data_IF_001836878796
#
_entry.id   IF_001836878796
#
_cell.length_a   1.000
_cell.length_b   1.000
_cell.length_c   1.000
_cell.angle_alpha   90.00
_cell.angle_beta   90.00
_cell.angle_gamma   90.00
#
_symmetry.space_group_name_H-M   'P 1'
#
loop_
_entity.id
_entity.type
_entity.pdbx_description
1 polymer ?
#
# COMPACT_ATOMS: atom_id res chain seq x y z
N UNK A 1 -31.56 15.00 -80.99
CA UNK A 1 -31.83 14.30 -79.56
C UNK A 1 -30.70 13.54 -79.83
N UNK A 2 -29.61 13.56 -79.41
CA UNK A 2 -28.67 12.04 -79.69
C UNK A 2 -28.43 11.71 -78.16
N UNK A 3 -29.46 10.29 -77.99
CA UNK A 3 -28.82 8.97 -76.83
C UNK A 3 -27.58 8.96 -76.53
N UNK A 4 -26.84 9.10 -75.77
CA UNK A 4 -25.28 8.21 -75.66
C UNK A 4 -25.81 6.93 -74.33
N UNK A 5 -25.41 6.22 -75.13
CA UNK A 5 -25.05 4.84 -74.99
C UNK A 5 -23.96 4.48 -74.23
N UNK A 6 -24.31 4.47 -72.81
CA UNK A 6 -22.31 4.02 -71.68
C UNK A 6 -22.15 2.36 -71.74
N UNK A 7 -21.28 2.29 -72.69
CA UNK A 7 -20.79 0.72 -72.66
C UNK A 7 -20.27 0.68 -71.01
N UNK A 8 -20.57 -0.51 -70.39
CA UNK A 8 -20.23 -0.87 -68.26
C UNK A 8 -19.43 -2.13 -69.06
N UNK A 9 -17.87 -1.79 -68.96
CA UNK A 9 -16.93 -3.02 -69.33
C UNK A 9 -17.23 -4.40 -68.09
N UNK A 10 -17.62 -5.41 -68.03
CA UNK A 10 -17.91 -6.56 -67.32
C UNK A 10 -16.48 -6.85 -66.71
N UNK A 11 -15.99 -6.93 -65.55
CA UNK A 11 -14.88 -7.12 -65.09
C UNK A 11 -15.16 -8.65 -65.05
N UNK A 12 -14.73 -9.60 -65.54
CA UNK A 12 -14.58 -11.13 -64.89
C UNK A 12 -13.78 -11.29 -63.60
N UNK A 13 -14.08 -11.24 -62.80
CA UNK A 13 -13.49 -11.49 -61.21
C UNK A 13 -13.30 -13.41 -60.85
N UNK A 14 -11.94 -13.93 -61.44
CA UNK A 14 -11.34 -15.36 -61.24
C UNK A 14 -11.40 -15.73 -60.07
N UNK A 15 -12.12 -16.55 -59.55
CA UNK A 15 -11.55 -16.87 -57.94
C UNK A 15 -10.39 -17.58 -58.12
N UNK A 16 -9.04 -17.29 -57.65
CA UNK A 16 -7.84 -18.20 -57.30
C UNK A 16 -8.30 -18.97 -55.97
N UNK A 17 -8.39 -20.43 -55.99
CA UNK A 17 -8.61 -21.08 -55.34
C UNK A 17 -6.52 -21.52 -54.11
N UNK A 18 -6.50 -21.08 -53.16
CA UNK A 18 -5.50 -21.19 -52.50
C UNK A 18 -5.72 -22.33 -52.08
N UNK A 19 -5.38 -23.67 -52.09
CA UNK A 19 -5.20 -24.59 -50.98
C UNK A 19 -4.46 -24.24 -50.00
N UNK A 20 -4.74 -23.60 -49.03
CA UNK A 20 -3.90 -23.76 -48.07
C UNK A 20 -4.03 -25.96 -47.84
N UNK A 21 -2.85 -25.95 -47.78
CA UNK A 21 -2.19 -27.31 -47.37
C UNK A 21 -2.01 -27.12 -45.66
N UNK A 22 -2.96 -27.53 -44.76
CA UNK A 22 -3.06 -27.58 -43.58
C UNK A 22 -1.94 -28.93 -43.25
N UNK A 23 -0.99 -28.04 -42.33
CA UNK A 23 0.65 -28.84 -42.19
C UNK A 23 -0.02 -28.77 -40.71
N UNK A 24 -0.33 -30.13 -40.29
CA UNK A 24 -0.93 -30.36 -38.48
C UNK A 24 0.25 -30.52 -37.44
N UNK A 25 1.29 -29.77 -37.93
CA UNK A 25 2.19 -29.70 -36.85
C UNK A 25 1.18 -28.60 -35.64
N UNK A 26 1.39 -29.54 -34.76
CA UNK A 26 0.80 -29.12 -33.33
C UNK A 26 2.11 -28.19 -32.76
N UNK A 27 2.45 -26.38 -33.07
CA UNK A 27 2.91 -25.97 -32.50
C UNK A 27 2.09 -26.04 -30.71
N UNK A 28 2.77 -26.88 -29.69
CA UNK A 28 3.04 -26.53 -28.80
C UNK A 28 3.31 -25.35 -28.13
N UNK A 29 2.65 -24.14 -28.61
CA UNK A 29 3.12 -23.08 -28.23
C UNK A 29 2.59 -22.99 -26.48
N UNK A 30 4.17 -23.61 -26.21
CA UNK A 30 3.84 -23.26 -24.39
C UNK A 30 4.25 -21.71 -24.48
N UNK A 31 3.30 -20.73 -24.52
CA UNK A 31 3.37 -19.60 -23.56
C UNK A 31 4.26 -19.89 -22.46
N UNK A 32 5.65 -19.08 -22.98
CA UNK A 32 6.44 -18.78 -21.36
C UNK A 32 5.69 -17.51 -20.40
N UNK A 33 5.55 -18.13 -19.83
CA UNK A 33 4.60 -17.12 -18.40
C UNK A 33 5.13 -16.38 -18.68
N UNK A 34 4.36 -15.11 -18.36
CA UNK A 34 5.09 -13.66 -18.45
C UNK A 34 6.27 -13.58 -17.31
N UNK A 35 7.28 -12.73 -16.86
CA UNK A 35 8.29 -12.23 -15.93
C UNK A 35 7.09 -11.34 -15.03
N UNK A 36 7.49 -12.23 -13.81
CA UNK A 36 6.75 -10.68 -13.01
C UNK A 36 7.78 -10.50 -12.60
N UNK A 37 7.86 -8.72 -12.85
CA UNK A 37 8.62 -7.55 -12.54
C UNK A 37 8.90 -7.15 -10.80
N UNK A 38 7.43 -6.89 -10.59
CA UNK A 38 6.88 -6.97 -8.90
C UNK A 38 5.64 -7.44 -8.43
N UNK A 39 5.87 -7.26 -7.01
CA UNK A 39 4.61 -7.47 -6.73
C UNK A 39 4.07 -6.44 -5.87
N UNK A 40 2.70 -6.52 -6.05
CA UNK A 40 2.03 -5.41 -4.86
C UNK A 40 1.11 -6.46 -3.94
N UNK A 41 1.03 -6.27 -2.52
CA UNK A 41 0.14 -7.07 -1.89
C UNK A 41 -1.18 -6.31 -1.16
N UNK A 42 -2.04 -6.62 -0.83
CA UNK A 42 -2.89 -5.64 -0.32
C UNK A 42 -3.77 -6.56 1.13
N UNK A 43 -3.90 -6.15 2.04
CA UNK A 43 -5.07 -6.41 3.06
C UNK A 43 -6.25 -6.19 3.13
N UNK A 44 -7.11 -6.86 3.45
CA UNK A 44 -8.57 -6.54 3.81
C UNK A 44 -8.68 -6.22 5.54
N UNK A 45 -9.40 -5.39 5.81
CA UNK A 45 -10.29 -5.39 7.74
C UNK A 45 -11.35 -5.56 7.52
N UNK A 46 -12.18 -6.10 6.42
CA UNK A 46 -13.74 -6.61 6.08
C UNK A 46 -13.71 -8.56 6.06
N UNK A 47 -12.70 -8.87 5.22
CA UNK A 47 -12.54 -9.97 4.77
C UNK A 47 -11.50 -11.23 5.28
N UNK A 48 -11.26 -12.03 5.31
CA UNK A 48 -10.06 -12.75 5.24
C UNK A 48 -9.24 -13.06 3.77
N UNK A 49 -9.52 -11.58 3.03
CA UNK A 49 -8.74 -12.02 1.30
C UNK A 49 -7.45 -11.05 1.66
N UNK A 50 -6.45 -11.84 0.78
CA UNK A 50 -5.29 -10.39 0.62
C UNK A 50 -5.36 -11.05 -1.16
N UNK A 51 -4.85 -9.81 -1.99
CA UNK A 51 -4.50 -9.99 -2.77
C UNK A 51 -2.68 -9.37 -2.91
N UNK A 52 -2.65 -10.46 -4.52
CA UNK A 52 -1.31 -9.68 -4.53
C UNK A 52 -1.63 -9.05 -6.41
N UNK A 53 -0.88 -8.60 -6.89
CA UNK A 53 -1.24 -7.95 -8.25
C UNK A 53 0.26 -7.99 -8.84
N UNK A 54 0.48 -9.16 -9.53
CA UNK A 54 1.21 -9.51 -9.86
C UNK A 54 1.87 -8.64 -11.27
N UNK A 55 2.54 -7.37 -10.95
CA UNK A 55 2.87 -6.83 -12.36
C UNK A 55 4.13 -7.28 -12.94
N UNK A 56 3.94 -7.18 -14.37
CA UNK A 56 4.43 -7.67 -15.39
C UNK A 56 4.47 -7.14 -16.69
N UNK A 57 5.78 -7.48 -17.79
CA UNK A 57 5.38 -6.98 -18.70
C UNK A 57 4.23 -7.02 -19.67
N UNK A 58 3.32 -8.18 -19.42
CA UNK A 58 2.14 -7.79 -20.22
C UNK A 58 1.15 -7.61 -19.59
N UNK A 59 1.31 -6.63 -18.48
CA UNK A 59 -0.20 -5.90 -17.23
C UNK A 59 0.39 -6.74 -16.12
N UNK A 60 -0.82 -6.14 -15.27
CA UNK A 60 -0.85 -6.68 -13.84
C UNK A 60 -2.48 -8.05 -14.08
N UNK A 61 -1.47 -9.15 -13.09
CA UNK A 61 -2.29 -10.10 -12.54
C UNK A 61 -2.82 -10.17 -11.29
N UNK A 62 -4.35 -10.25 -10.76
CA UNK A 62 -4.75 -10.21 -9.52
C UNK A 62 -4.77 -11.51 -9.24
N UNK A 63 -4.44 -12.13 -7.82
CA UNK A 63 -3.92 -13.55 -7.63
C UNK A 63 -4.66 -13.02 -6.10
N UNK A 64 -6.28 -13.32 -5.68
CA UNK A 64 -6.33 -13.32 -4.56
C UNK A 64 -6.36 -14.58 -3.44
N UNK A 65 -6.08 -14.63 -2.10
CA UNK A 65 -5.86 -15.59 -1.42
C UNK A 65 -6.45 -15.36 -0.12
N UNK A 66 -6.34 -16.45 0.91
CA UNK A 66 -6.36 -16.14 1.86
C UNK A 66 -5.88 -16.33 3.34
N UNK A 67 -6.33 -15.61 3.93
CA UNK A 67 -5.75 -15.94 5.50
C UNK A 67 -6.72 -16.37 6.59
N UNK A 68 -5.92 -16.43 7.72
CA UNK A 68 -6.63 -17.01 9.11
C UNK A 68 -7.56 -15.96 9.45
N UNK A 69 -7.65 -14.80 9.29
CA UNK A 69 -8.52 -13.90 9.95
C UNK A 69 -9.20 -12.73 8.71
N UNK A 70 -10.07 -12.41 10.05
CA UNK A 70 -11.02 -11.63 8.59
C UNK A 70 -10.80 -9.88 9.17
N UNK A 71 -9.74 -9.89 9.53
CA UNK A 71 -9.71 -8.33 10.34
C UNK A 71 -7.97 -7.88 10.03
N UNK A 72 -7.74 -7.21 8.82
CA UNK A 72 -6.02 -7.21 8.49
C UNK A 72 -5.53 -5.79 8.06
N UNK A 73 -4.59 -5.72 8.76
CA UNK A 73 -3.84 -4.71 8.78
C UNK A 73 -2.42 -4.55 8.81
N UNK A 74 -1.96 -3.77 8.10
CA UNK A 74 -0.15 -3.88 8.35
C UNK A 74 0.26 -4.89 7.41
N UNK A 75 1.06 -4.81 6.27
CA UNK A 75 1.78 -6.06 5.54
C UNK A 75 3.16 -5.85 5.52
N UNK A 76 3.69 -6.87 5.16
CA UNK A 76 5.57 -7.29 5.52
C UNK A 76 5.68 -8.47 4.33
N UNK A 77 5.94 -8.55 3.70
CA UNK A 77 6.45 -9.81 2.40
C UNK A 77 7.94 -9.54 2.69
N UNK A 78 8.55 -10.87 2.84
CA UNK A 78 9.85 -11.05 2.63
C UNK A 78 10.21 -11.97 1.26
N UNK A 79 10.43 -11.38 -0.14
CA UNK A 79 11.16 -12.03 -1.12
C UNK A 79 11.92 -13.13 -0.67
N UNK A 80 12.80 -13.04 -0.06
CA UNK A 80 14.21 -14.24 0.27
C UNK A 80 13.60 -15.40 0.60
N UNK A 81 13.01 -15.19 1.71
CA UNK A 81 11.66 -16.06 2.07
C UNK A 81 10.69 -17.07 2.02
N UNK A 82 10.27 -15.92 0.72
CA UNK A 82 8.86 -16.10 0.48
C UNK A 82 7.48 -16.25 1.77
N UNK A 83 7.64 -15.33 2.40
CA UNK A 83 6.95 -15.21 3.38
C UNK A 83 6.05 -13.68 3.65
N UNK A 84 4.90 -13.96 3.98
CA UNK A 84 4.28 -12.58 3.93
C UNK A 84 3.57 -12.69 5.63
N UNK A 85 4.05 -11.44 5.84
CA UNK A 85 3.67 -11.15 7.40
C UNK A 85 2.70 -9.97 7.57
N UNK A 86 1.63 -10.26 8.10
CA UNK A 86 0.23 -9.57 8.38
C UNK A 86 0.13 -9.48 10.12
N UNK A 87 -0.80 -8.23 10.28
CA UNK A 87 -1.03 -8.20 11.71
C UNK A 87 -2.80 -8.37 11.91
N UNK A 88 -2.83 -8.82 12.52
CA UNK A 88 -4.58 -9.19 12.53
C UNK A 88 -5.00 -8.70 13.90
N UNK A 89 -6.45 -7.92 13.57
CA UNK A 89 -6.76 -6.77 14.59
C UNK A 89 -8.11 -7.79 15.23
N UNK A 90 -8.64 -9.29 14.44
CA UNK A 90 -9.37 -9.98 14.79
C UNK A 90 -8.91 -10.93 16.21
N UNK A 91 -7.86 -11.09 15.80
CA UNK A 91 -6.73 -12.52 16.23
C UNK A 91 -5.88 -11.53 17.74
N UNK A 92 -5.88 -10.27 17.46
CA UNK A 92 -4.95 -9.67 18.34
C UNK A 92 -3.52 -9.73 18.24
N UNK A 93 -2.85 -10.26 17.06
CA UNK A 93 -1.76 -10.97 17.00
C UNK A 93 -0.72 -10.71 15.30
N UNK A 94 0.20 -10.67 15.35
CA UNK A 94 1.54 -10.57 14.12
C UNK A 94 1.94 -12.08 14.01
N UNK A 95 0.98 -12.40 12.36
CA UNK A 95 1.00 -13.70 11.73
C UNK A 95 1.86 -14.11 10.48
N UNK A 96 2.42 -14.81 10.19
CA UNK A 96 3.36 -14.90 8.98
C UNK A 96 3.06 -16.34 8.07
N UNK A 97 2.61 -16.24 7.07
CA UNK A 97 2.67 -17.20 6.24
C UNK A 97 3.67 -17.17 4.98
N UNK A 98 3.32 -18.55 4.17
CA UNK A 98 4.93 -19.10 3.77
C UNK A 98 4.29 -19.91 2.50
N UNK A 99 5.31 -19.69 1.68
CA UNK A 99 4.90 -20.56 0.15
C UNK A 99 3.96 -19.52 -0.92
N UNK A 100 4.19 -17.97 -0.60
CA UNK A 100 3.50 -17.08 -1.31
C UNK A 100 2.79 -17.53 -2.59
N UNK A 101 4.40 -17.57 -3.38
CA UNK A 101 3.91 -17.35 -4.71
C UNK A 101 3.28 -18.79 -5.15
N UNK A 102 3.40 -19.68 -4.56
CA UNK A 102 3.43 -21.28 -4.88
C UNK A 102 1.53 -21.33 -4.77
N UNK A 103 0.83 -20.21 -3.29
CA UNK A 103 -0.70 -20.29 -3.33
C UNK A 103 -1.70 -19.92 -4.07
N UNK A 104 -1.77 -20.83 -4.63
CA UNK A 104 -2.93 -20.54 -5.96
C UNK A 104 -3.95 -19.46 -5.81
N UNK A 105 -5.14 -19.32 -6.96
CA UNK A 105 -5.73 -17.97 -6.74
C UNK A 105 -7.14 -19.08 -5.66
N UNK A 106 -7.54 -17.64 -4.78
CA UNK A 106 -8.39 -18.13 -3.71
C UNK A 106 -8.07 -19.62 -3.18
N UNK A 107 -6.78 -19.79 -2.56
CA UNK A 107 -5.83 -20.77 -1.76
C UNK A 107 -6.14 -20.12 -0.60
N UNK A 108 -5.64 -20.83 0.47
CA UNK A 108 -5.27 -20.64 1.96
C UNK A 108 -4.08 -20.57 2.29
N UNK A 109 -3.50 -19.25 2.78
CA UNK A 109 -2.19 -19.18 2.93
C UNK A 109 -1.51 -20.13 4.44
N UNK A 110 -0.55 -20.36 4.12
CA UNK A 110 0.09 -21.60 4.71
C UNK A 110 0.34 -20.50 6.24
N UNK A 111 -0.06 -20.71 7.50
CA UNK A 111 0.21 -20.14 8.68
C UNK A 111 1.61 -20.98 8.93
N UNK A 112 2.76 -20.08 9.44
CA UNK A 112 4.00 -20.92 9.69
C UNK A 112 4.63 -20.33 11.19
N UNK A 113 3.96 -19.10 11.84
CA UNK A 113 4.38 -18.15 12.82
C UNK A 113 3.23 -17.41 13.41
N UNK A 114 3.50 -17.15 14.57
CA UNK A 114 2.13 -16.50 15.32
C UNK A 114 2.74 -15.79 16.31
N UNK A 115 2.50 -15.19 17.11
CA UNK A 115 2.36 -14.35 17.83
C UNK A 115 1.51 -14.09 19.34
N UNK A 116 2.52 -14.01 20.17
CA UNK A 116 1.23 -13.86 21.31
C UNK A 116 -0.15 -13.20 20.90
N UNK A 117 -1.48 -12.99 21.81
CA UNK A 117 -2.16 -12.16 21.69
C UNK A 117 -1.82 -10.72 22.69
N UNK A 118 -1.41 -10.06 21.50
CA UNK A 118 -0.88 -8.71 22.64
C UNK A 118 -1.14 -7.89 22.17
N UNK A 119 -1.58 -7.79 20.37
CA UNK A 119 -2.21 -6.55 20.12
C UNK A 119 -3.51 -5.83 20.72
N UNK A 120 -4.31 -4.68 20.21
CA UNK A 120 -5.88 -4.34 20.59
C UNK A 120 -5.91 -3.40 19.56
N UNK A 121 -5.55 -2.20 18.96
CA UNK A 121 -5.87 -2.04 17.50
C UNK A 121 -4.76 -1.55 16.52
N UNK A 122 -4.06 -2.79 16.43
CA UNK A 122 -3.34 -2.57 15.14
C UNK A 122 -3.54 -2.17 13.91
N UNK A 123 -2.50 -1.09 13.22
CA UNK A 123 -2.70 -0.29 12.53
C UNK A 123 -1.85 -0.35 11.34
N UNK A 124 -0.16 -0.56 11.05
CA UNK A 124 0.18 -0.68 10.33
C UNK A 124 1.67 -1.65 10.91
N UNK A 125 2.89 -1.88 9.91
CA UNK A 125 4.04 -2.49 10.13
C UNK A 125 5.25 -2.07 9.47
N UNK A 126 6.37 -1.67 10.45
CA UNK A 126 7.41 -1.79 9.67
C UNK A 126 8.78 -2.49 10.49
N UNK A 127 9.37 -3.26 9.20
CA UNK A 127 10.28 -4.17 9.32
C UNK A 127 11.31 -3.96 8.93
N UNK A 128 12.76 -3.88 10.28
CA UNK A 128 14.10 -3.76 9.67
C UNK A 128 14.79 -4.80 10.85
N UNK A 129 15.84 -5.17 9.65
CA UNK A 129 16.41 -6.65 10.01
C UNK A 129 15.88 -7.86 10.50
N UNK A 130 15.82 -8.10 11.85
CA UNK A 130 15.00 -9.15 12.28
C UNK A 130 13.84 -8.66 13.13
N UNK A 131 14.06 -6.95 13.36
CA UNK A 131 12.54 -6.18 14.11
C UNK A 131 11.47 -6.42 13.24
N UNK A 132 10.50 -6.45 13.60
CA UNK A 132 8.85 -6.37 13.41
C UNK A 132 8.42 -5.19 14.12
N UNK A 133 7.99 -3.55 14.11
CA UNK A 133 7.36 -2.93 14.62
C UNK A 133 6.15 -2.49 14.00
N UNK A 134 5.28 -2.73 14.99
CA UNK A 134 3.68 -2.89 15.32
C UNK A 134 3.37 -1.12 15.59
N UNK A 135 2.24 -0.48 15.15
CA UNK A 135 1.76 0.41 15.55
C UNK A 135 0.31 -0.03 16.27
N UNK A 136 -0.04 0.44 17.04
CA UNK A 136 -1.43 0.08 17.88
C UNK A 136 -1.45 1.38 18.39
N UNK A 137 -2.98 1.09 17.98
CA UNK A 137 -3.81 2.55 18.03
C UNK A 137 -4.66 3.00 19.34
N UNK A 138 -4.76 1.89 20.16
CA UNK A 138 -5.76 1.53 21.41
C UNK A 138 -5.56 2.36 22.44
N UNK A 139 -6.85 2.80 22.67
CA UNK A 139 -6.74 3.44 24.35
C UNK A 139 -5.76 2.77 25.02
N UNK A 140 -4.68 3.00 25.89
CA UNK A 140 -4.11 2.54 27.03
C UNK A 140 -4.40 2.92 28.01
N UNK A 141 -4.72 3.71 28.85
CA UNK A 141 -5.10 4.49 30.06
C UNK A 141 -6.60 5.00 30.58
N UNK A 142 -7.68 4.02 29.45
CA UNK A 142 -9.18 4.48 29.28
C UNK A 142 -9.76 5.81 29.77
N UNK A 143 -8.89 6.66 29.59
CA UNK A 143 -9.22 8.08 29.22
C UNK A 143 -9.72 8.29 27.74
N UNK A 144 -10.83 8.00 27.25
CA UNK A 144 -11.47 8.93 26.03
C UNK A 144 -11.37 9.75 25.42
N UNK A 145 -10.56 10.70 26.13
CA UNK A 145 -10.09 12.45 25.95
C UNK A 145 -8.75 12.57 25.86
N UNK A 146 -8.18 11.56 25.81
CA UNK A 146 -7.00 11.68 25.88
C UNK A 146 -6.00 10.62 24.57
N UNK A 147 -5.22 10.95 23.47
CA UNK A 147 -4.83 10.08 22.55
C UNK A 147 -3.69 9.20 23.08
N UNK A 148 -3.38 8.17 22.33
CA UNK A 148 -2.80 6.98 22.70
C UNK A 148 -2.32 6.26 21.66
N UNK A 149 -0.95 6.17 21.90
CA UNK A 149 -0.47 4.96 20.63
C UNK A 149 0.36 4.04 21.31
N UNK A 150 1.01 3.11 20.59
CA UNK A 150 2.04 1.90 21.36
C UNK A 150 2.52 1.38 20.52
N UNK A 151 3.90 1.52 20.01
CA UNK A 151 4.68 0.29 19.32
C UNK A 151 5.08 -0.28 20.42
N UNK A 152 4.73 -1.77 19.29
CA UNK A 152 5.15 -3.41 19.67
C UNK A 152 6.38 -3.80 19.08
N UNK A 153 7.50 -3.60 19.72
CA UNK A 153 8.72 -4.15 19.01
C UNK A 153 9.19 -5.80 19.25
N UNK A 154 8.36 -7.02 18.00
CA UNK A 154 8.64 -7.93 18.10
C UNK A 154 10.36 -8.77 17.45
N UNK A 155 11.03 -9.39 17.77
CA UNK A 155 11.77 -10.28 17.22
C UNK A 155 11.59 -12.05 16.85
N UNK A 156 11.82 -11.99 15.57
CA UNK A 156 11.37 -13.35 14.79
C UNK A 156 12.13 -14.52 14.56
N UNK A 157 12.12 -15.50 15.21
CA UNK A 157 12.61 -16.97 14.99
C UNK A 157 11.65 -17.17 14.12
N UNK A 158 12.39 -18.90 13.53
CA UNK A 158 12.24 -19.71 12.82
C UNK A 158 9.84 -19.40 12.78
N UNK A 159 10.01 -19.93 13.69
CA UNK A 159 8.68 -19.90 14.07
C UNK A 159 7.31 -19.64 14.76
N UNK A 160 8.21 -18.54 15.38
CA UNK A 160 7.46 -17.76 16.80
C UNK A 160 7.84 -15.50 16.45
N UNK A 161 7.03 -15.08 17.18
CA UNK A 161 7.52 -14.18 17.40
C UNK A 161 7.77 -13.40 18.77
N UNK A 162 8.95 -13.06 20.11
CA UNK A 162 9.17 -12.46 20.86
C UNK A 162 9.00 -11.16 20.65
N UNK A 163 8.02 -10.60 21.89
CA UNK A 163 8.18 -9.43 22.20
C UNK A 163 9.40 -9.11 22.95
N UNK A 164 10.25 -8.25 22.11
CA UNK A 164 10.98 -7.02 22.93
C UNK A 164 10.90 -6.23 24.11
N UNK A 165 9.94 -5.53 23.34
CA UNK A 165 9.24 -4.43 24.28
C UNK A 165 8.24 -3.45 23.84
N UNK A 166 7.98 -2.66 24.55
CA UNK A 166 6.95 -1.56 24.00
C UNK A 166 6.75 -0.08 24.29
N UNK A 167 6.99 0.86 23.35
CA UNK A 167 6.89 2.04 23.28
C UNK A 167 5.69 2.67 23.48
N UNK A 168 5.35 3.37 24.43
CA UNK A 168 4.43 4.45 24.11
C UNK A 168 4.60 5.46 23.95
N UNK A 169 3.59 5.91 23.22
CA UNK A 169 3.30 8.29 23.06
C UNK A 169 2.24 8.40 23.31
N UNK A 170 2.50 9.57 23.45
CA UNK A 170 0.99 10.38 23.78
C UNK A 170 -0.08 11.21 22.84
N UNK A 171 0.15 10.08 21.60
CA UNK A 171 -0.87 10.68 20.38
C UNK A 171 -1.21 9.42 19.84
N UNK A 172 -2.31 9.39 18.95
CA UNK A 172 -2.92 8.26 18.30
C UNK A 172 -1.99 8.03 17.20
N UNK A 173 -1.62 6.70 16.72
CA UNK A 173 -0.26 6.62 15.77
C UNK A 173 -1.32 5.69 15.17
N UNK A 174 -0.49 5.89 13.33
CA UNK A 174 -1.54 5.09 12.44
C UNK A 174 -0.13 4.65 11.76
N UNK A 175 -0.19 4.79 10.59
CA UNK A 175 0.82 4.52 9.69
C UNK A 175 2.54 5.03 10.10
N UNK A 176 3.48 4.16 9.78
CA UNK A 176 4.57 4.00 10.44
C UNK A 176 5.73 3.88 8.95
N UNK A 177 6.84 4.50 8.92
CA UNK A 177 7.76 4.02 7.91
C UNK A 177 9.11 4.40 8.28
N UNK A 178 10.08 3.43 8.32
CA UNK A 178 11.37 3.42 8.94
C UNK A 178 12.38 4.16 7.53
N UNK A 179 12.54 5.14 7.99
CA UNK A 179 13.67 5.91 6.97
C UNK A 179 15.00 5.96 7.51
N UNK A 180 15.94 5.31 7.29
CA UNK A 180 17.17 4.65 8.02
C UNK A 180 17.05 4.35 9.25
N UNK A 181 17.23 4.70 10.21
CA UNK A 181 17.39 4.47 11.50
C UNK A 181 16.05 5.12 12.33
N UNK A 182 15.65 5.87 11.80
CA UNK A 182 14.54 7.12 12.64
C UNK A 182 13.26 5.87 12.17
N UNK A 183 12.61 6.28 13.19
CA UNK A 183 10.35 5.60 13.00
C UNK A 183 10.01 7.05 12.95
N UNK A 184 9.42 7.24 11.48
CA UNK A 184 8.63 8.50 11.74
C UNK A 184 6.82 7.61 11.48
N UNK A 185 6.29 8.15 11.88
CA UNK A 185 5.06 7.99 12.27
C UNK A 185 3.74 9.41 12.03
N UNK A 186 2.95 8.42 11.22
CA UNK A 186 1.79 9.61 11.04
C UNK A 186 1.12 9.92 12.95
N UNK A 187 0.33 10.97 12.89
CA UNK A 187 -0.11 11.22 14.18
C UNK A 187 -1.96 11.46 13.65
N UNK A 188 -2.58 10.30 13.96
CA UNK A 188 -3.96 10.00 13.58
C UNK A 188 -4.92 11.41 14.38
N UNK A 189 -5.85 11.61 13.03
CA UNK A 189 -6.64 12.97 13.59
C UNK A 189 -6.31 14.03 13.18
N UNK A 190 -4.88 14.08 13.10
CA UNK A 190 -4.52 15.41 12.62
C UNK A 190 -4.03 15.36 10.96
N UNK A 191 -2.86 15.94 11.11
CA UNK A 191 -1.51 16.32 10.03
C UNK A 191 0.03 16.70 10.45
N UNK A 192 -0.32 15.74 11.23
CA UNK A 192 1.66 15.92 11.94
C UNK A 192 1.84 14.51 11.72
N UNK A 193 2.99 14.92 11.52
CA UNK A 193 3.87 13.94 11.29
C UNK A 193 4.79 13.67 12.38
N UNK A 194 5.21 12.69 13.49
CA UNK A 194 6.40 12.66 14.29
C UNK A 194 7.79 11.85 14.00
N UNK A 195 8.78 12.04 14.08
CA UNK A 195 10.01 10.78 14.27
C UNK A 195 10.37 10.92 15.92
N UNK A 196 10.69 9.76 16.16
CA UNK A 196 11.72 8.97 16.45
C UNK A 196 12.90 8.25 16.29
N UNK A 197 14.08 8.94 16.69
CA UNK A 197 15.16 9.21 16.57
C UNK A 197 16.29 7.44 17.05
N UNK A 198 16.83 6.45 15.62
CA UNK A 198 17.18 5.71 15.89
C UNK A 198 16.79 4.74 16.77
N UNK A 199 15.54 4.63 16.25
CA UNK A 199 14.37 4.11 16.57
C UNK A 199 14.77 2.45 17.47
N UNK A 200 15.02 1.62 16.78
CA UNK A 200 15.48 0.18 17.51
C UNK A 200 16.62 0.17 18.71
N UNK A 201 17.60 0.75 18.26
CA UNK A 201 18.92 0.81 19.21
C UNK A 201 18.47 2.25 20.72
N UNK A 202 17.73 3.04 20.19
CA UNK A 202 17.38 3.91 21.42
C UNK A 202 16.21 3.40 22.58
N UNK A 203 14.91 2.67 22.33
CA UNK A 203 13.75 2.08 22.89
C UNK A 203 13.96 0.41 22.74
N UNK A 204 15.07 0.01 23.70
CA UNK A 204 15.35 -1.58 24.26
C UNK A 204 14.18 -1.98 25.38
N UNK A 205 13.96 -1.14 25.71
CA UNK A 205 12.89 -1.48 26.75
C UNK A 205 11.63 -0.95 27.36
N UNK A 206 11.07 -1.27 28.02
CA UNK A 206 9.59 -0.41 28.05
C UNK A 206 9.56 0.71 28.64
N UNK A 207 9.10 1.90 27.44
CA UNK A 207 9.16 3.39 27.88
C UNK A 207 7.98 4.03 27.14
N UNK A 208 7.57 5.24 28.16
CA UNK A 208 7.01 6.50 27.61
C UNK A 208 7.65 6.95 26.49
N UNK A 209 7.50 7.49 25.31
CA UNK A 209 8.67 7.85 24.91
C UNK A 209 8.03 10.01 24.12
N UNK A 210 8.86 10.58 23.97
CA UNK A 210 8.45 11.79 23.03
C UNK A 210 8.95 11.83 21.92
N UNK A 211 8.53 11.95 20.74
CA UNK A 211 8.85 12.08 19.47
C UNK A 211 10.25 13.39 19.79
N UNK A 212 11.46 12.67 19.13
CA UNK A 212 12.37 13.77 18.86
C UNK A 212 12.07 14.88 17.83
N UNK A 213 11.01 15.33 17.18
CA UNK A 213 10.34 16.04 16.27
C UNK A 213 8.96 15.61 15.81
N UNK A 214 8.19 16.69 15.96
CA UNK A 214 6.78 16.62 15.38
C UNK A 214 6.20 18.20 14.22
N UNK A 215 5.78 17.94 13.48
CA UNK A 215 5.40 18.82 12.24
C UNK A 215 4.35 19.25 12.05
N UNK A 216 3.63 19.75 11.47
CA UNK A 216 2.39 20.15 10.81
C UNK A 216 2.83 19.94 9.35
N UNK A 217 2.00 19.19 8.50
CA UNK A 217 2.56 19.19 7.36
C UNK A 217 1.11 19.45 6.43
N UNK A 218 1.33 20.66 6.15
CA UNK A 218 0.15 21.72 5.71
C UNK A 218 -0.58 21.71 4.20
N UNK A 219 -1.62 21.45 3.99
CA UNK A 219 -2.32 21.05 3.06
C UNK A 219 -3.18 19.20 3.00
N UNK A 220 -2.71 19.25 4.04
CA UNK A 220 -3.53 17.27 4.76
C UNK A 220 -4.32 18.07 5.90
N UNK A 221 -5.82 17.62 5.71
CA UNK A 221 -6.60 17.41 6.99
C UNK A 221 -6.75 16.55 7.73
N UNK A 222 -6.06 15.47 7.35
CA UNK A 222 -5.95 13.82 8.21
C UNK A 222 -5.29 12.79 7.39
N UNK A 223 -4.29 12.45 7.90
CA UNK A 223 -3.05 11.20 7.57
C UNK A 223 -3.32 10.42 7.79
N UNK A 224 -3.19 9.42 7.21
CA UNK A 224 -2.92 8.02 7.24
C UNK A 224 -2.47 6.63 7.07
N UNK A 225 -1.65 7.10 6.02
CA UNK A 225 -0.98 6.60 5.06
C UNK A 225 0.19 7.26 5.12
N UNK A 226 1.75 6.37 5.33
CA UNK A 226 3.16 7.35 5.10
C UNK A 226 4.43 6.10 4.54
N UNK A 227 4.62 6.55 2.95
CA UNK A 227 5.82 5.82 2.53
C UNK A 227 6.65 6.17 1.67
N UNK A 228 7.87 5.96 2.00
CA UNK A 228 9.31 6.58 1.46
C UNK A 228 9.81 5.99 0.19
N UNK A 229 9.90 6.22 -0.72
CA UNK A 229 10.84 5.27 -1.50
C UNK A 229 11.61 6.64 -2.49
N UNK A 230 13.49 6.81 -2.75
CA UNK A 230 14.14 7.36 -3.41
C UNK A 230 14.11 8.98 -2.90
N UNK A 231 13.95 8.87 -1.53
CA UNK A 231 14.14 10.30 -0.90
C UNK A 231 12.45 11.19 -1.08
N UNK A 232 11.24 10.38 -1.59
CA UNK A 232 10.06 10.93 -1.59
C UNK A 232 9.26 10.34 -0.67
N UNK A 233 8.63 11.15 0.24
CA UNK A 233 7.73 10.70 1.31
C UNK A 233 6.49 10.95 0.38
N UNK A 234 5.19 10.44 0.85
CA UNK A 234 4.12 10.42 0.50
C UNK A 234 3.25 9.40 1.57
N UNK A 235 1.98 10.59 1.53
CA UNK A 235 1.65 10.67 2.94
C UNK A 235 -0.05 10.82 2.50
N UNK A 236 -1.14 9.77 2.50
CA UNK A 236 -2.59 9.76 2.37
C UNK A 236 -2.98 11.02 3.57
N UNK A 237 -4.38 11.63 2.59
CA UNK A 237 -4.77 12.54 3.17
C UNK A 237 -6.62 11.98 3.50
N UNK A 238 -7.26 11.43 4.31
CA UNK A 238 -8.35 11.19 4.07
C UNK A 238 -9.41 11.95 4.30
N UNK A 239 -9.24 13.33 4.29
CA UNK A 239 -10.32 14.49 4.63
C UNK A 239 -11.13 14.41 5.71
N UNK A 240 -12.08 14.38 4.99
CA UNK A 240 -13.46 14.03 6.65
C UNK A 240 -13.62 12.51 6.56
N UNK A 241 -13.59 11.91 7.11
CA UNK A 241 -13.87 10.28 7.11
C UNK A 241 -15.49 10.09 6.91
N UNK A 242 -16.09 11.18 6.99
CA UNK A 242 -17.87 10.31 6.09
C UNK A 242 -17.75 10.84 5.21
N UNK A 243 -16.80 11.52 4.69
CA UNK A 243 -17.13 12.19 2.93
C UNK A 243 -16.29 10.72 1.96
N UNK A 244 -16.69 10.49 0.75
CA UNK A 244 -16.49 9.42 0.04
C UNK A 244 -15.91 10.08 -0.87
N UNK A 245 -15.12 11.39 -1.03
CA UNK A 245 -15.21 12.42 -2.57
C UNK A 245 -13.58 13.63 -2.14
N UNK A 246 -13.45 13.70 -0.86
CA UNK A 246 -12.25 14.47 -0.55
C UNK A 246 -11.09 13.67 -0.04
N UNK A 247 -11.15 12.97 0.06
CA UNK A 247 -9.38 12.04 -0.01
C UNK A 247 -8.48 12.48 -0.57
N UNK A 248 -7.20 12.30 -0.66
CA UNK A 248 -6.33 12.26 -1.59
C UNK A 248 -4.84 12.05 -1.18
N UNK A 249 -3.50 12.57 -1.88
CA UNK A 249 -2.86 12.01 -1.37
C UNK A 249 -1.67 13.26 -1.39
N UNK A 250 -0.15 13.29 -1.23
CA UNK A 250 0.48 14.35 -1.06
C UNK A 250 2.25 13.57 -1.18
N UNK A 251 2.43 14.25 -2.48
CA UNK A 251 4.17 14.12 -2.59
C UNK A 251 4.74 14.91 -1.57
N UNK A 252 5.80 14.51 -0.93
CA UNK A 252 7.18 15.21 -0.37
C UNK A 252 8.48 15.03 -0.94
N UNK A 253 8.91 15.58 -2.24
CA UNK A 253 10.52 15.09 -2.25
C UNK A 253 11.36 15.90 -1.30
N UNK A 254 12.75 15.25 -1.38
CA UNK A 254 13.48 15.91 -0.74
C UNK A 254 13.08 15.98 1.15
N UNK A 255 12.22 14.96 1.64
CA UNK A 255 11.22 14.98 2.61
C UNK A 255 12.54 15.12 4.13
N UNK A 256 13.65 14.19 3.81
CA UNK A 256 13.62 14.38 5.12
C UNK A 256 14.97 15.58 5.42
N UNK A 257 15.32 16.24 4.40
CA UNK A 257 15.78 17.84 4.67
C UNK A 257 14.80 18.64 4.85
N UNK A 258 13.83 18.75 3.75
CA UNK A 258 12.62 19.41 4.24
C UNK A 258 11.88 19.79 5.61
N UNK A 259 11.80 18.40 6.23
CA UNK A 259 11.19 18.08 7.15
C UNK A 259 12.14 18.33 8.57
N UNK A 260 13.29 18.15 8.04
CA UNK A 260 14.15 18.73 9.40
C UNK A 260 14.81 20.34 9.55
N UNK A 261 14.49 20.87 8.38
CA UNK A 261 14.21 22.76 8.27
C UNK A 261 13.10 22.88 8.74
N UNK A 262 12.30 22.90 9.26
CA UNK A 262 11.10 23.58 10.20
C UNK A 262 11.56 23.18 11.77
N UNK A 263 11.43 24.20 12.41
CA UNK A 263 11.17 23.68 13.74
C UNK A 263 10.26 22.81 14.40
N UNK A 264 10.76 22.23 15.64
CA UNK A 264 9.65 21.42 16.20
C UNK A 264 8.43 22.04 16.73
N UNK A 265 6.80 21.71 16.76
CA UNK A 265 5.94 22.11 16.81
C UNK A 265 5.45 23.32 15.00
N UNK A 266 6.53 23.13 14.43
CA UNK A 266 6.44 23.92 13.01
C UNK A 266 5.55 23.68 11.76
N UNK A 267 5.50 23.96 10.49
CA UNK A 267 4.45 23.88 10.08
C UNK A 267 5.59 23.72 8.77
N UNK A 268 5.97 22.98 7.68
CA UNK A 268 6.09 22.47 6.48
C UNK A 268 4.75 22.96 5.48
N UNK A 269 4.66 24.29 4.81
CA UNK A 269 4.17 24.68 3.83
C UNK A 269 3.76 24.28 2.87
N UNK A 270 2.33 23.68 2.09
CA UNK A 270 2.25 23.33 1.23
C UNK A 270 3.14 23.96 -0.31
N UNK A 271 2.64 25.13 -0.17
CA UNK A 271 3.45 26.01 -1.49
C UNK A 271 4.86 25.56 -1.69
N UNK A 272 5.00 25.80 -2.39
CA UNK A 272 6.79 24.95 -2.95
C UNK A 272 7.66 23.66 -2.80
N UNK A 273 6.98 23.03 -1.61
CA UNK A 273 7.15 21.70 -0.96
C UNK A 273 6.48 20.60 -1.57
N UNK A 274 4.98 20.61 -1.87
CA UNK A 274 4.32 19.54 -1.89
C UNK A 274 3.61 19.25 -3.33
N UNK A 275 3.48 18.14 -4.13
CA UNK A 275 2.51 18.23 -4.94
C UNK A 275 1.07 17.61 -4.57
N UNK A 276 -0.44 17.55 -4.84
CA UNK A 276 -1.29 16.93 -4.34
C UNK A 276 -2.18 16.39 -5.60
N UNK A 277 -2.59 15.18 -5.13
CA UNK A 277 -3.74 14.93 -5.30
C UNK A 277 -4.68 14.46 -5.48
N UNK A 278 -6.11 15.22 -5.56
CA UNK A 278 -7.38 14.64 -5.21
C UNK A 278 -8.28 15.48 -5.94
N UNK A 279 -9.59 14.63 -5.59
CA UNK A 279 -10.60 15.57 -6.03
C UNK A 279 -11.62 14.64 -6.82
N UNK A 280 -13.14 15.03 -7.70
CA UNK A 280 -14.08 13.54 -7.90
C UNK A 280 -13.75 12.86 -8.62
N UNK A 281 -11.88 12.28 -9.38
CA UNK A 281 -11.96 11.74 -10.90
C UNK A 281 -10.81 11.09 -10.16
N UNK A 282 -10.44 11.32 -8.55
CA UNK A 282 -9.48 10.08 -7.73
C UNK A 282 -9.95 8.59 -7.75
N UNK A 283 -10.85 8.66 -7.31
CA UNK A 283 -11.84 7.41 -6.95
C UNK A 283 -11.35 7.71 -5.32
N UNK A 284 -10.70 7.98 -5.08
CA UNK A 284 -10.53 8.54 -3.08
C UNK A 284 -11.24 9.25 -2.03
N UNK A 285 -12.00 8.99 -1.62
CA UNK A 285 -12.36 9.39 0.25
C UNK A 285 -11.61 8.94 1.16
N UNK A 286 -11.26 7.82 1.56
CA UNK A 286 -10.76 7.51 2.80
C UNK A 286 -9.46 6.46 2.60
N UNK A 287 -8.33 7.14 1.48
CA UNK A 287 -7.22 6.25 1.19
C UNK A 287 -6.36 6.06 3.18
N UNK A 288 -6.35 4.95 3.19
CA UNK A 288 -5.80 4.51 4.45
C UNK A 288 -4.08 4.03 4.36
N UNK A 289 -3.85 3.23 3.19
CA UNK A 289 -2.71 3.35 3.08
C UNK A 289 -2.24 3.69 1.84
N UNK A 290 -0.72 3.90 1.27
CA UNK A 290 -0.04 4.34 0.55
C UNK A 290 1.26 3.38 -0.05
N UNK A 291 1.77 3.34 -1.11
CA UNK A 291 3.06 2.59 -1.48
C UNK A 291 3.60 3.27 -3.00
N UNK A 292 5.00 3.49 -2.82
CA UNK A 292 5.54 3.88 -4.05
C UNK A 292 6.51 3.51 -4.39
N UNK A 293 6.19 3.42 -5.62
CA UNK A 293 7.85 2.87 -6.65
C UNK A 293 8.30 4.37 -7.41
N UNK A 294 9.26 4.64 -6.95
CA UNK A 294 9.88 6.04 -7.12
C UNK A 294 11.15 5.89 -9.01
N UNK A 295 11.42 4.73 -8.69
CA UNK A 295 11.67 4.22 -10.55
C UNK A 295 10.59 4.30 -11.70
N UNK A 296 9.49 3.18 -11.40
CA UNK A 296 8.52 3.53 -12.56
C UNK A 296 7.22 5.26 -11.87
N UNK A 297 7.73 5.44 -10.78
CA UNK A 297 6.81 6.87 -10.27
C UNK A 297 5.66 6.27 -10.09
N UNK A 298 4.75 5.36 -9.99
CA UNK A 298 3.58 4.72 -9.71
C UNK A 298 3.09 4.78 -8.14
N UNK A 299 1.93 4.96 -7.77
CA UNK A 299 1.50 5.24 -6.42
C UNK A 299 0.26 4.60 -6.55
N UNK A 300 0.52 3.46 -5.49
CA UNK A 300 -0.34 2.98 -5.27
C UNK A 300 -1.36 3.06 -3.53
N UNK A 301 -2.39 3.04 -3.63
CA UNK A 301 -3.67 3.22 -2.68
C UNK A 301 -4.56 2.42 -2.52
N UNK A 302 -4.71 1.73 -0.90
CA UNK A 302 -5.38 1.26 -0.71
C UNK A 302 -6.69 2.84 -0.18
N UNK A 303 -7.78 2.55 -1.06
CA UNK A 303 -8.60 3.36 -0.93
C UNK A 303 -10.08 2.51 -0.03
N UNK A 304 -10.95 3.05 0.79
CA UNK A 304 -11.60 2.07 1.84
C UNK A 304 -13.18 3.07 1.43
N UNK A 305 -13.48 3.91 1.13
CA UNK A 305 -14.85 4.60 1.23
C UNK A 305 -15.45 4.13 0.22
N UNK A 306 -14.80 4.06 -1.07
CA UNK A 306 -15.76 4.20 -2.43
C UNK A 306 -16.03 2.89 -3.14
N UNK A 307 -17.02 2.01 -2.74
CA UNK A 307 -17.46 1.30 -3.06
C UNK A 307 -17.03 -0.21 -2.48
N UNK A 308 -16.56 0.61 -0.81
CA UNK A 308 -16.43 -0.63 0.21
C UNK A 308 -15.29 -1.09 -0.19
N UNK A 309 -14.49 -0.62 -0.63
CA UNK A 309 -12.80 -0.41 -0.90
C UNK A 309 -12.09 -0.95 -2.04
N UNK A 310 -10.99 -0.13 -2.16
CA UNK A 310 -10.22 -0.01 -3.98
C UNK A 310 -8.73 -0.24 -3.66
N UNK A 311 -8.14 -0.85 -4.84
CA UNK A 311 -6.52 -1.08 -4.64
C UNK A 311 -6.57 0.24 -6.01
N UNK A 312 -5.46 1.44 -6.20
CA UNK A 312 -6.05 2.49 -6.88
C UNK A 312 -4.78 2.39 -7.54
N UNK A 313 -4.09 2.30 -8.53
CA UNK A 313 -2.87 3.04 -9.25
C UNK A 313 -2.32 4.09 -10.12
N UNK A 314 -1.70 4.91 -9.71
CA UNK A 314 -1.80 6.14 -10.01
C UNK A 314 -0.09 6.35 -10.85
N UNK A 315 -0.15 6.22 -11.71
CA UNK A 315 1.33 7.01 -12.72
C UNK A 315 1.24 7.81 -13.20
N UNK A 316 2.71 8.36 -13.40
CA UNK A 316 3.22 9.66 -13.74
C UNK A 316 2.00 11.04 -13.14
N UNK A 317 2.04 10.61 -12.00
CA UNK A 317 0.94 12.03 -11.75
C UNK A 317 1.33 13.35 -12.10
N UNK A 318 2.24 14.03 -12.74
CA UNK A 318 2.50 15.31 -13.73
C UNK A 318 2.48 16.37 -12.39
N UNK A 319 1.66 17.24 -12.50
CA UNK A 319 1.66 17.96 -11.68
C UNK A 319 0.29 18.43 -10.67
N UNK A 320 -0.04 17.08 -10.84
CA UNK A 320 -1.05 16.57 -9.48
C UNK A 320 -2.31 16.96 -10.04
N UNK A 321 -3.12 17.05 -8.80
CA UNK A 321 -4.35 17.90 -8.99
C UNK A 321 -5.97 16.73 -9.41
N UNK A 322 -6.74 16.79 -9.66
CA UNK A 322 -7.95 16.25 -10.03
C UNK A 322 -7.52 15.06 -11.13
N UNK A 323 -7.15 13.89 -11.19
CA UNK A 323 -6.86 12.70 -12.10
C UNK A 323 -7.25 11.27 -11.87
N UNK A 324 -7.57 10.57 -12.81
CA UNK A 324 -8.30 9.32 -12.92
C UNK A 324 -6.50 8.66 -12.31
N UNK A 325 -7.05 7.56 -11.29
CA UNK A 325 -6.42 6.31 -11.60
C UNK A 325 -6.13 5.76 -12.95
N UNK A 326 -5.04 4.76 -12.84
CA UNK A 326 -4.52 4.13 -14.27
C UNK A 326 -5.00 3.00 -14.06
N UNK A 327 -4.99 2.45 -13.36
CA UNK A 327 -6.08 1.00 -12.62
C UNK A 327 -6.96 1.31 -11.37
N UNK A 328 -8.05 0.93 -11.14
CA UNK A 328 -8.64 0.92 -9.96
C UNK A 328 -9.43 -0.85 -10.13
N UNK A 329 -8.91 -0.98 -8.62
CA UNK A 329 -9.52 -2.52 -8.82
C UNK A 329 -9.98 -2.61 -6.70
N UNK A 330 -11.41 -3.28 -7.22
CA UNK A 330 -12.50 -3.44 -6.40
C UNK A 330 -11.42 -4.54 -5.34
N UNK A 331 -11.62 -3.79 -3.97
CA UNK A 331 -11.23 -4.77 -3.06
C UNK A 331 -11.86 -4.57 -1.56
N UNK A 332 -12.83 -5.21 -1.34
CA UNK A 332 -13.77 -5.18 -0.20
C UNK A 332 -12.48 -5.03 1.20
N UNK A 333 -13.01 -3.48 1.99
CA UNK A 333 -11.73 -3.64 2.87
C UNK A 333 -10.83 -3.34 3.06
N UNK A 334 -10.14 -2.97 1.83
CA UNK A 334 -8.73 -2.50 1.32
C UNK A 334 -8.21 -2.01 2.77
N UNK A 335 -6.98 -1.85 3.22
CA UNK A 335 -6.33 -1.66 4.21
C UNK A 335 -4.91 -0.85 4.17
N UNK A 336 -4.25 -1.99 4.21
CA UNK A 336 -2.75 -1.48 4.11
C UNK A 336 -1.86 -2.63 2.33
N UNK A 337 -0.91 -2.06 2.42
CA UNK A 337 -0.30 -2.32 1.19
C UNK A 337 1.38 -2.74 1.66
N UNK A 338 1.75 -3.86 0.67
CA UNK A 338 3.47 -3.81 0.14
C UNK A 338 3.66 -3.94 -0.62
N UNK A 339 4.80 -2.91 -1.09
CA UNK A 339 5.19 -3.14 -2.55
C UNK A 339 6.67 -3.43 -2.85
N UNK A 340 6.70 -4.62 -3.64
CA UNK A 340 7.91 -5.49 -3.42
C UNK A 340 8.27 -5.63 -4.60
N UNK A 341 9.29 -4.82 -5.22
CA UNK A 341 10.11 -4.41 -6.52
C UNK A 341 11.13 -5.56 -6.40
N UNK A 342 11.23 -6.65 -7.19
CA UNK A 342 12.40 -7.58 -7.28
C UNK A 342 13.78 -7.00 -8.24
#
# INVERSE_FOLDING_TARGET
MKSLRLLIPFLVITPFIISCTVDDGSEDGSQIPPTILANLYATSNTTNSIISYDITTNGVFIRPMKSSSNDNEGIYYNDVADELTIVSREQKVINTYRNINDTPANGDLSLVASGDVLLNSPRDIAVKDNFYIISDNADTDGDPNTDDGTFFIFTKDTNAYTLRNKVKVNYAVWGIELIGNDLYTVVDKTSDVAVLKNFITTYTTDVTATPDKQITIGGITRTHGITQDGGTVILTDIGDAQNDTDGGFQLIGDFVNRFNAIPDGGTLPFAGNQLRVSGSMTDMGNPVAVEYDNPSQTIFIAERANGGGKVLFFDQIGIGGNITPTMSSEFLGASSLYFDNK
#
